data_IF_729872537007
#
_entry.id   IF_729872537007
#
_cell.length_a   1.000
_cell.length_b   1.000
_cell.length_c   1.000
_cell.angle_alpha   90.00
_cell.angle_beta   90.00
_cell.angle_gamma   90.00
#
_symmetry.space_group_name_H-M   'P 1'
#
loop_
_entity.id
_entity.type
_entity.pdbx_description
1 polymer ?
#
# COMPACT_ATOMS: atom_id res chain seq x y z
N UNK A 1 45.24 0.54 -38.68
CA UNK A 1 44.76 -0.28 -37.36
C UNK A 1 44.87 0.18 -35.90
N UNK A 2 44.02 0.95 -35.30
CA UNK A 2 44.11 0.78 -33.87
C UNK A 2 42.62 1.08 -33.44
N UNK A 3 42.35 0.07 -32.68
CA UNK A 3 40.79 1.16 -32.34
C UNK A 3 40.74 0.03 -30.67
N UNK A 4 41.42 1.23 -30.38
CA UNK A 4 40.76 1.31 -28.67
C UNK A 4 39.48 1.36 -27.88
N UNK A 5 38.88 0.42 -27.79
CA UNK A 5 37.91 0.14 -26.98
C UNK A 5 37.99 0.18 -25.53
N UNK A 6 38.00 1.19 -24.86
CA UNK A 6 37.71 1.25 -23.29
C UNK A 6 36.71 0.17 -22.32
N UNK A 7 37.25 -0.99 -22.41
CA UNK A 7 36.43 -1.87 -21.36
C UNK A 7 36.12 -1.40 -20.74
N UNK A 8 35.11 -0.96 -19.89
CA UNK A 8 34.72 -0.85 -18.49
C UNK A 8 34.75 -2.17 -17.44
N UNK A 9 35.59 -2.15 -16.77
CA UNK A 9 35.88 -3.45 -15.44
C UNK A 9 34.64 -3.27 -14.64
N UNK A 10 33.70 -4.12 -14.92
CA UNK A 10 32.25 -4.34 -13.56
C UNK A 10 33.24 -4.63 -12.78
N UNK A 11 33.09 -3.94 -11.47
CA UNK A 11 34.04 -4.20 -10.01
C UNK A 11 33.27 -4.95 -9.93
N UNK A 12 33.70 -6.05 -9.36
CA UNK A 12 33.72 -7.65 -8.48
C UNK A 12 33.11 -7.56 -7.29
N UNK A 13 31.58 -8.32 -7.15
CA UNK A 13 30.91 -8.44 -5.79
C UNK A 13 31.73 -9.28 -5.15
N UNK A 14 31.55 -8.19 -4.07
CA UNK A 14 32.04 -9.14 -2.32
C UNK A 14 31.78 -9.54 -1.89
N UNK A 15 31.38 -10.60 -1.13
CA UNK A 15 30.39 -11.50 -0.65
C UNK A 15 31.04 -11.48 0.40
N UNK A 16 30.50 -10.69 1.78
CA UNK A 16 31.12 -10.65 3.13
C UNK A 16 30.81 -11.75 4.13
N UNK A 17 31.31 -12.58 4.63
CA UNK A 17 31.66 -13.82 5.35
C UNK A 17 31.33 -13.20 6.90
N UNK A 18 30.12 -13.17 7.43
CA UNK A 18 29.50 -13.50 8.96
C UNK A 18 28.20 -12.91 8.71
N UNK A 19 27.27 -13.41 8.36
CA UNK A 19 25.75 -13.28 8.88
C UNK A 19 25.09 -13.88 9.70
N UNK A 20 25.76 -14.86 10.37
CA UNK A 20 25.29 -15.76 10.92
C UNK A 20 24.75 -15.73 12.37
N UNK A 21 25.41 -14.87 13.06
CA UNK A 21 25.23 -14.29 14.51
C UNK A 21 24.08 -13.17 14.39
N UNK A 22 23.92 -12.28 13.62
CA UNK A 22 23.11 -11.64 13.41
C UNK A 22 21.73 -11.99 12.59
N UNK A 23 22.03 -13.14 11.90
CA UNK A 23 20.58 -14.68 11.99
C UNK A 23 19.72 -14.93 13.40
N UNK A 24 20.72 -14.76 14.15
CA UNK A 24 19.94 -15.38 15.07
C UNK A 24 19.62 -14.96 16.21
N UNK A 25 19.76 -13.76 16.35
CA UNK A 25 19.15 -12.32 17.04
C UNK A 25 17.61 -11.74 16.36
N UNK A 26 18.09 -11.66 15.20
CA UNK A 26 16.43 -11.07 14.19
C UNK A 26 15.64 -11.85 14.54
N UNK A 27 15.52 -13.27 14.86
CA UNK A 27 14.60 -14.22 14.35
C UNK A 27 14.13 -14.12 16.08
N UNK A 28 14.71 -13.38 16.79
CA UNK A 28 13.76 -13.54 18.12
C UNK A 28 12.68 -12.38 18.31
N UNK A 29 12.91 -11.47 17.53
CA UNK A 29 12.00 -10.26 17.27
C UNK A 29 10.82 -10.84 16.22
N UNK A 30 11.14 -11.03 15.46
CA UNK A 30 10.08 -11.36 14.46
C UNK A 30 8.97 -11.96 14.70
N UNK A 31 7.62 -11.51 14.30
CA UNK A 31 6.58 -11.63 14.36
C UNK A 31 6.05 -13.43 13.52
N UNK A 32 5.18 -14.05 13.93
CA UNK A 32 5.07 -15.24 12.99
C UNK A 32 3.85 -14.69 11.52
N UNK A 33 3.26 -14.15 11.99
CA UNK A 33 2.75 -13.15 11.06
C UNK A 33 3.88 -12.62 9.74
N UNK A 34 4.49 -11.76 10.31
CA UNK A 34 5.86 -10.96 9.43
C UNK A 34 6.37 -12.36 8.65
N UNK A 35 6.80 -13.63 9.16
CA UNK A 35 7.74 -14.19 9.26
C UNK A 35 6.96 -14.78 7.79
N UNK A 36 5.83 -15.58 8.22
CA UNK A 36 4.40 -16.30 6.76
C UNK A 36 4.45 -15.74 6.02
N UNK A 37 4.47 -14.27 6.05
CA UNK A 37 4.38 -13.46 4.75
C UNK A 37 5.53 -13.64 3.59
N UNK A 38 6.89 -13.54 4.26
CA UNK A 38 8.15 -13.59 3.60
C UNK A 38 8.18 -15.11 3.14
N UNK A 39 7.46 -16.29 3.98
CA UNK A 39 7.64 -17.34 3.67
C UNK A 39 6.60 -17.80 2.17
N UNK A 40 5.66 -16.79 1.83
CA UNK A 40 4.61 -17.21 0.98
C UNK A 40 5.52 -16.41 -0.77
N UNK A 41 6.75 -15.97 -0.33
CA UNK A 41 7.40 -15.62 -1.73
C UNK A 41 8.37 -16.60 -2.55
N UNK A 42 9.63 -16.70 -2.54
CA UNK A 42 10.46 -17.71 -3.24
C UNK A 42 11.47 -16.84 -2.57
N UNK A 43 12.97 -17.77 -1.99
CA UNK A 43 13.53 -17.79 -1.48
C UNK A 43 14.45 -16.61 -1.60
N UNK A 44 14.68 -17.19 -3.31
CA UNK A 44 15.50 -16.18 -3.98
C UNK A 44 14.56 -14.54 -3.35
N UNK A 45 13.94 -14.31 -2.72
CA UNK A 45 13.29 -12.98 -3.26
C UNK A 45 13.38 -12.46 -2.04
N UNK A 46 13.23 -13.30 -0.91
CA UNK A 46 13.34 -13.20 0.59
C UNK A 46 14.68 -12.13 0.94
N UNK A 47 14.47 -10.61 1.86
CA UNK A 47 15.48 -10.30 3.07
C UNK A 47 16.89 -9.94 2.02
N UNK A 48 16.53 -9.41 0.92
CA UNK A 48 17.78 -9.07 -0.77
C UNK A 48 18.39 -7.48 0.06
N UNK A 49 19.53 -7.17 0.65
CA UNK A 49 20.21 -6.21 0.70
C UNK A 49 20.96 -5.28 -0.39
N UNK A 50 20.46 -4.24 -0.12
CA UNK A 50 21.44 -3.36 -1.31
C UNK A 50 21.85 -2.49 -0.87
N UNK A 51 22.95 -1.61 -1.17
CA UNK A 51 23.85 -0.62 -0.55
C UNK A 51 23.58 0.49 -1.11
N UNK A 52 22.85 1.49 -0.39
CA UNK A 52 23.11 2.96 -0.72
C UNK A 52 24.10 3.61 -0.96
N UNK A 53 24.64 3.82 -2.05
CA UNK A 53 26.28 4.62 -1.77
C UNK A 53 26.20 5.87 -1.60
N UNK A 54 24.70 6.73 -1.82
CA UNK A 54 24.09 8.31 -1.75
C UNK A 54 24.50 8.64 -0.11
N UNK A 55 23.94 7.54 0.89
CA UNK A 55 23.95 7.39 2.16
C UNK A 55 24.83 6.86 3.13
N UNK A 56 26.25 5.77 2.44
CA UNK A 56 26.57 5.08 3.28
C UNK A 56 25.73 4.16 3.88
N UNK A 57 24.66 3.44 3.69
CA UNK A 57 23.35 2.83 4.44
C UNK A 57 23.42 1.71 3.82
N UNK A 58 22.75 0.65 4.61
CA UNK A 58 22.49 -1.06 3.48
C UNK A 58 20.73 -1.44 4.05
N UNK A 59 20.38 -1.00 3.03
CA UNK A 59 18.81 -1.38 3.20
C UNK A 59 18.55 -2.51 3.23
N UNK A 60 17.60 -3.55 3.69
CA UNK A 60 17.51 -5.14 3.35
C UNK A 60 15.91 -4.87 2.84
N UNK A 61 15.15 -5.60 2.05
CA UNK A 61 14.07 -5.37 1.35
C UNK A 61 13.69 -7.05 1.99
N UNK A 62 12.60 -7.19 2.86
CA UNK A 62 11.88 -8.16 3.04
C UNK A 62 11.52 -9.10 1.66
N UNK A 63 10.43 -8.58 0.94
CA UNK A 63 10.94 -8.93 0.06
C UNK A 63 11.37 -7.91 -1.13
N UNK A 64 12.46 -8.45 -2.36
CA UNK A 64 12.16 -7.81 -3.83
C UNK A 64 12.02 -8.78 -4.88
N UNK A 65 11.53 -8.72 -5.58
CA UNK A 65 10.86 -9.00 -6.77
C UNK A 65 11.67 -8.88 -8.47
N UNK A 66 11.57 -9.98 -8.88
CA UNK A 66 12.21 -9.90 -10.21
C UNK A 66 11.96 -8.36 -11.07
N UNK A 67 10.20 -8.20 -10.97
CA UNK A 67 9.92 -7.18 -11.36
C UNK A 67 10.44 -6.04 -11.15
N UNK A 68 11.18 -5.81 -10.00
CA UNK A 68 11.19 -4.64 -9.43
C UNK A 68 10.99 -3.86 -8.43
N UNK A 69 9.69 -4.56 -8.12
CA UNK A 69 8.56 -4.41 -6.87
C UNK A 69 9.60 -4.72 -5.31
N UNK A 70 9.62 -3.88 -4.52
CA UNK A 70 9.39 -4.12 -2.96
C UNK A 70 8.93 -4.08 -2.38
N UNK A 71 8.56 -4.92 -1.14
CA UNK A 71 7.46 -5.85 -0.69
C UNK A 71 7.91 -5.51 0.61
N UNK A 72 7.42 -4.61 1.82
CA UNK A 72 7.65 -4.21 3.14
C UNK A 72 6.47 -5.02 4.29
N UNK A 73 6.89 -5.91 4.99
CA UNK A 73 5.90 -6.24 6.01
C UNK A 73 5.42 -5.51 7.16
N UNK A 74 4.72 -4.25 8.05
CA UNK A 74 4.92 -3.94 8.85
C UNK A 74 4.16 -3.93 9.72
N UNK A 75 4.67 -4.42 11.48
CA UNK A 75 4.24 -5.39 12.09
C UNK A 75 3.91 -4.41 13.48
N UNK A 76 4.72 -3.45 13.77
CA UNK A 76 5.14 -2.85 14.53
C UNK A 76 5.30 -1.26 14.27
N UNK A 77 5.08 -0.05 14.61
CA UNK A 77 5.21 1.27 14.76
C UNK A 77 6.42 1.48 13.91
N UNK A 78 6.75 2.29 13.30
CA UNK A 78 7.51 2.99 12.20
C UNK A 78 7.57 4.46 12.22
N UNK A 79 8.76 4.79 12.32
CA UNK A 79 9.27 6.27 12.47
C UNK A 79 8.95 7.04 11.12
N UNK A 80 8.70 8.54 10.98
CA UNK A 80 8.83 9.16 9.77
C UNK A 80 9.80 9.26 9.01
N UNK A 81 10.81 9.29 9.80
CA UNK A 81 12.27 8.92 8.89
C UNK A 81 12.93 7.90 8.45
N UNK A 82 12.13 6.90 9.00
CA UNK A 82 12.63 5.28 8.70
C UNK A 82 11.45 4.94 6.82
N UNK A 83 9.99 5.51 7.25
CA UNK A 83 9.47 5.87 6.08
C UNK A 83 9.94 6.39 4.83
N UNK A 84 10.21 7.50 4.94
CA UNK A 84 10.81 8.35 3.55
C UNK A 84 12.30 8.09 2.98
N UNK A 85 13.04 7.73 4.16
CA UNK A 85 14.16 6.49 4.18
C UNK A 85 13.81 5.73 2.85
N UNK A 86 12.98 4.26 3.53
CA UNK A 86 12.68 3.56 2.84
C UNK A 86 11.89 4.10 1.18
N UNK A 87 10.73 5.07 1.46
CA UNK A 87 10.28 5.11 0.06
C UNK A 87 11.12 6.11 -0.91
N UNK A 88 11.80 6.22 -0.85
CA UNK A 88 13.19 7.59 -1.42
C UNK A 88 13.97 6.54 -2.29
N UNK A 89 14.38 5.62 -1.16
CA UNK A 89 15.34 4.36 -1.80
C UNK A 89 14.72 3.34 -2.84
N UNK A 90 13.65 3.13 -2.47
CA UNK A 90 12.65 1.78 -3.24
C UNK A 90 11.12 2.46 -4.31
N UNK A 91 11.55 2.63 -5.58
CA UNK A 91 11.26 3.13 -6.31
C UNK A 91 9.55 2.81 -6.47
N UNK A 92 9.55 1.39 -6.35
CA UNK A 92 8.11 0.72 -6.37
C UNK A 92 7.72 -0.08 -5.13
N UNK A 93 8.14 0.30 -4.12
CA UNK A 93 7.46 0.01 -2.81
C UNK A 93 6.37 -0.57 -2.33
N UNK A 94 5.76 -0.84 -1.59
CA UNK A 94 4.42 -1.65 -1.05
C UNK A 94 4.53 -2.08 0.22
N UNK A 95 4.00 -1.16 1.13
CA UNK A 95 3.35 -1.40 2.39
C UNK A 95 2.99 -2.61 2.92
N UNK A 96 2.72 -3.58 3.15
CA UNK A 96 1.43 -4.26 3.76
C UNK A 96 1.69 -4.54 5.29
N UNK A 97 0.66 -3.56 6.15
CA UNK A 97 0.46 -3.18 7.15
C UNK A 97 -0.06 -4.83 8.06
N UNK A 98 0.09 -5.09 9.24
CA UNK A 98 -0.74 -5.72 10.06
C UNK A 98 -1.74 -5.35 10.40
N UNK A 99 -2.82 -5.03 9.91
CA UNK A 99 -4.33 -4.05 10.48
C UNK A 99 -4.95 -5.01 11.53
N UNK A 100 -4.68 -6.60 11.97
CA UNK A 100 -4.99 -7.09 13.08
C UNK A 100 -5.37 -6.01 14.06
N UNK A 101 -4.26 -5.40 14.35
CA UNK A 101 -3.74 -4.65 15.41
C UNK A 101 -4.27 -3.22 15.10
N UNK A 102 -4.91 -2.96 14.57
CA UNK A 102 -5.34 -1.33 14.55
C UNK A 102 -7.38 -1.51 15.17
N UNK A 103 -6.73 -0.43 15.88
CA UNK A 103 -7.91 0.07 16.93
C UNK A 103 -8.82 1.23 15.73
N UNK A 104 -9.98 0.39 16.04
CA UNK A 104 -11.60 1.55 15.18
C UNK A 104 -11.00 1.25 13.74
N UNK A 105 -10.46 0.33 13.10
CA UNK A 105 -10.61 0.15 11.70
C UNK A 105 -11.54 -0.36 11.25
N UNK A 106 -12.50 -0.22 10.44
CA UNK A 106 -13.74 -1.26 10.12
C UNK A 106 -14.18 -1.09 8.49
N UNK A 107 -14.68 -1.66 7.88
CA UNK A 107 -14.77 -2.11 6.43
C UNK A 107 -16.29 -1.57 6.56
N UNK A 108 -17.14 -0.81 5.76
CA UNK A 108 -17.89 -0.63 6.34
C UNK A 108 -19.12 -1.39 4.69
N UNK A 109 -19.08 0.34 4.12
CA UNK A 109 -20.35 0.21 3.09
C UNK A 109 -19.40 -0.25 1.46
N UNK A 110 -20.19 -1.05 1.00
CA UNK A 110 -19.68 -1.20 -0.57
C UNK A 110 -19.88 -0.29 -1.56
N UNK A 111 -19.32 0.66 -2.36
CA UNK A 111 -18.69 1.33 -3.38
C UNK A 111 -19.29 1.02 -4.52
N UNK A 112 -19.98 2.15 -5.25
CA UNK A 112 -19.69 2.15 -6.52
C UNK A 112 -18.29 1.81 -7.28
N UNK A 113 -18.56 2.29 -8.44
CA UNK A 113 -16.95 2.37 -9.09
C UNK A 113 -16.71 4.12 -8.71
N UNK A 114 -15.96 4.22 -7.73
CA UNK A 114 -15.43 5.89 -7.45
C UNK A 114 -15.40 6.40 -8.99
N UNK A 115 -15.18 6.18 -9.81
CA UNK A 115 -15.16 6.92 -11.11
C UNK A 115 -16.15 6.56 -11.93
N UNK A 116 -17.13 6.17 -11.85
CA UNK A 116 -18.34 6.13 -12.85
C UNK A 116 -19.02 7.15 -13.28
N UNK A 117 -18.83 7.47 -14.66
CA UNK A 117 -19.41 8.72 -14.91
C UNK A 117 -20.62 9.86 -14.42
N UNK A 118 -21.56 8.59 -13.57
CA UNK A 118 -23.06 8.89 -13.21
C UNK A 118 -22.21 9.51 -12.04
N UNK A 119 -21.50 9.42 -11.72
CA UNK A 119 -20.78 9.92 -10.54
C UNK A 119 -19.85 12.02 -10.50
N UNK A 120 -19.79 12.51 -11.43
CA UNK A 120 -18.94 12.92 -12.35
C UNK A 120 -19.69 14.59 -11.56
N UNK A 121 -20.58 14.71 -10.96
CA UNK A 121 -21.37 15.52 -10.45
C UNK A 121 -21.58 16.12 -9.04
N UNK A 122 -21.08 14.39 -8.69
CA UNK A 122 -21.41 14.28 -7.23
C UNK A 122 -19.80 13.95 -6.55
N UNK A 123 -20.08 14.51 -5.23
CA UNK A 123 -18.52 14.17 -4.05
C UNK A 123 -19.31 13.39 -2.99
N UNK A 124 -18.05 12.04 -2.54
CA UNK A 124 -18.31 11.48 -1.23
C UNK A 124 -18.11 12.37 0.21
N UNK A 125 -19.23 11.98 0.82
CA UNK A 125 -19.30 12.92 2.31
C UNK A 125 -18.24 11.87 3.21
N UNK A 126 -17.67 12.45 3.86
CA UNK A 126 -17.13 11.92 4.77
C UNK A 126 -17.29 11.70 6.37
N UNK A 127 -18.30 10.62 5.95
CA UNK A 127 -19.15 10.18 7.02
C UNK A 127 -18.87 8.26 7.16
N UNK A 128 -19.44 8.07 8.19
CA UNK A 128 -19.51 6.61 8.10
C UNK A 128 -20.83 6.25 7.24
N UNK A 129 -21.48 6.71 7.15
CA UNK A 129 -22.79 6.42 5.97
C UNK A 129 -22.39 7.00 4.53
N UNK A 130 -22.77 5.79 3.40
CA UNK A 130 -22.35 6.21 2.27
C UNK A 130 -23.53 7.23 1.53
N UNK A 131 -22.97 8.18 1.25
CA UNK A 131 -23.78 9.32 1.26
C UNK A 131 -22.73 10.11 0.00
N UNK A 132 -23.59 11.46 -0.52
CA UNK A 132 -22.81 12.25 -1.73
C UNK A 132 -23.47 13.71 -1.19
N UNK A 133 -22.68 14.23 -2.22
CA UNK A 133 -23.24 16.16 -2.15
C UNK A 133 -22.95 16.55 -3.69
N UNK A 134 -23.71 17.50 -3.83
CA UNK A 134 -23.75 17.61 -4.84
C UNK A 134 -22.70 18.55 -5.29
N UNK A 135 -21.77 18.50 -6.52
CA UNK A 135 -20.34 19.63 -6.76
C UNK A 135 -20.79 20.50 -6.77
N UNK A 136 -21.72 20.83 -7.37
CA UNK A 136 -22.10 22.88 -7.41
C UNK A 136 -22.80 23.20 -6.50
N UNK A 137 -23.02 22.33 -5.16
CA UNK A 137 -23.35 23.10 -3.93
C UNK A 137 -21.98 23.44 -2.59
N UNK A 138 -21.06 22.27 -2.94
CA UNK A 138 -19.89 22.63 -2.99
C UNK A 138 -19.42 23.88 -3.22
N UNK A 139 -19.00 23.94 -4.75
CA UNK A 139 -18.69 25.11 -5.47
C UNK A 139 -19.23 26.40 -5.54
N UNK A 140 -20.39 26.72 -4.90
CA UNK A 140 -20.97 27.71 -4.48
C UNK A 140 -21.01 27.95 -2.96
N UNK A 141 -19.85 26.89 -1.97
CA UNK A 141 -20.07 27.34 -0.65
C UNK A 141 -20.96 26.76 0.22
N UNK A 142 -21.83 26.71 -0.23
CA UNK A 142 -22.92 26.45 1.09
C UNK A 142 -22.41 25.48 2.28
N UNK A 143 -23.28 26.17 2.94
CA UNK A 143 -22.31 25.34 4.64
C UNK A 143 -23.40 24.51 4.83
N UNK A 144 -24.51 24.38 4.55
CA UNK A 144 -25.26 22.33 4.66
C UNK A 144 -25.53 22.05 3.17
N UNK A 145 -24.50 21.41 2.18
CA UNK A 145 -25.25 20.91 0.93
C UNK A 145 -25.64 20.01 1.54
N UNK A 146 -27.07 19.37 0.77
CA UNK A 146 -28.18 18.25 0.92
C UNK A 146 -27.22 17.42 0.33
N UNK A 147 -27.47 16.44 2.03
CA UNK A 147 -26.70 14.72 1.77
C UNK A 147 -27.67 13.83 1.01
N UNK A 148 -27.23 12.97 -0.17
CA UNK A 148 -27.89 12.53 -0.67
C UNK A 148 -27.41 10.64 -0.63
N UNK A 149 -28.50 10.22 -0.20
CA UNK A 149 -27.94 8.52 -0.58
C UNK A 149 -28.51 7.70 -1.26
N UNK A 150 -27.96 6.54 -1.84
CA UNK A 150 -28.11 5.32 -2.88
C UNK A 150 -29.34 5.03 -3.10
N UNK A 151 -30.23 5.51 -2.41
CA UNK A 151 -31.85 5.48 -2.09
C UNK A 151 -32.57 6.82 -3.21
N UNK A 152 -31.78 7.94 -3.13
CA UNK A 152 -32.23 9.15 -3.35
C UNK A 152 -32.32 8.77 -5.20
N UNK A 153 -33.44 9.43 -5.64
CA UNK A 153 -33.67 9.51 -7.32
C UNK A 153 -32.46 9.77 -7.64
N UNK A 154 -31.62 10.70 -7.56
CA UNK A 154 -30.58 10.89 -8.36
C UNK A 154 -29.59 9.99 -8.01
N UNK A 155 -29.37 9.46 -7.34
CA UNK A 155 -28.49 8.29 -7.57
C UNK A 155 -28.80 6.66 -7.68
N UNK A 156 -30.29 6.94 -7.83
CA UNK A 156 -31.01 5.62 -8.20
C UNK A 156 -30.00 4.72 -9.05
N UNK A 157 -29.92 3.56 -9.17
CA UNK A 157 -29.43 2.95 -10.38
C UNK A 157 -28.05 2.96 -10.58
N UNK A 158 -27.71 3.37 -9.40
CA UNK A 158 -25.67 3.25 -9.56
C UNK A 158 -25.33 1.87 -9.02
N UNK A 159 -24.86 0.69 -9.64
CA UNK A 159 -24.35 -0.40 -8.93
C UNK A 159 -23.25 -0.28 -7.85
N UNK A 160 -23.48 -0.80 -6.79
CA UNK A 160 -22.28 -0.98 -6.20
C UNK A 160 -21.58 -2.12 -6.52
N UNK A 161 -20.10 -1.82 -6.40
CA UNK A 161 -19.41 -3.08 -6.82
C UNK A 161 -19.18 -3.88 -5.19
N UNK A 162 -18.20 -5.20 -5.68
CA UNK A 162 -18.29 -6.37 -5.00
C UNK A 162 -16.73 -6.34 -4.03
N UNK A 163 -16.02 -5.05 -4.40
CA UNK A 163 -14.50 -5.37 -4.27
C UNK A 163 -14.24 -3.66 -3.58
N UNK A 164 -15.23 -2.75 -3.92
CA UNK A 164 -14.75 -1.79 -3.52
C UNK A 164 -15.63 -1.43 -1.96
N UNK A 165 -14.94 -0.73 -0.89
CA UNK A 165 -15.35 -0.44 0.53
C UNK A 165 -15.26 0.81 0.70
N UNK A 166 -16.18 1.84 1.40
CA UNK A 166 -15.92 2.89 2.30
C UNK A 166 -14.94 1.87 4.40
N UNK A 167 -14.39 2.98 4.61
CA UNK A 167 -14.08 2.20 5.47
C UNK A 167 -13.54 3.52 6.82
N UNK A 168 -13.94 3.13 8.34
CA UNK A 168 -13.01 3.91 8.89
C UNK A 168 -12.18 3.53 9.97
N UNK A 169 -11.18 4.77 10.18
CA UNK A 169 -10.04 4.70 10.88
C UNK A 169 -10.30 5.48 12.21
N UNK A 170 -10.55 5.14 13.26
CA UNK A 170 -10.81 6.15 14.82
C UNK A 170 -9.30 6.50 14.95
N UNK A 171 -8.61 5.61 15.16
CA UNK A 171 -6.86 5.84 15.48
C UNK A 171 -5.97 5.27 14.73
N UNK A 172 -5.96 6.32 13.35
CA UNK A 172 -4.79 6.02 12.19
C UNK A 172 -3.46 5.97 12.90
N UNK A 173 -2.22 5.54 13.04
CA UNK A 173 -1.04 5.70 13.02
C UNK A 173 -0.99 6.88 12.08
N UNK A 174 -0.12 8.25 12.94
CA UNK A 174 -0.10 9.45 11.43
C UNK A 174 0.98 9.07 10.62
N UNK A 175 2.39 8.65 10.75
CA UNK A 175 2.79 8.26 9.90
C UNK A 175 2.49 7.56 8.57
N UNK A 176 1.31 6.86 8.92
CA UNK A 176 0.85 6.52 7.22
C UNK A 176 0.43 7.32 6.81
N UNK A 177 -0.38 8.09 6.95
CA UNK A 177 -0.77 9.30 6.42
C UNK A 177 0.47 10.37 5.22
N UNK A 178 1.78 10.13 5.77
CA UNK A 178 3.02 10.86 5.15
C UNK A 178 3.60 9.89 3.88
N UNK A 179 2.75 8.34 3.52
CA UNK A 179 3.19 7.39 2.89
C UNK A 179 2.79 7.88 1.69
N UNK A 180 3.55 7.62 0.70
CA UNK A 180 3.63 7.82 -0.87
C UNK A 180 3.28 6.37 -1.71
N UNK A 181 4.22 5.65 -0.92
CA UNK A 181 3.93 4.57 -1.70
C UNK A 181 2.65 3.61 -0.99
N UNK A 182 2.39 2.23 -2.19
CA UNK A 182 0.92 1.91 -1.89
C UNK A 182 1.14 1.06 -0.63
N UNK A 183 -0.21 0.98 0.14
CA UNK A 183 -0.91 0.50 1.05
C UNK A 183 -2.00 -0.53 1.19
N UNK A 184 -1.08 -1.82 1.66
CA UNK A 184 -1.74 -3.04 1.73
C UNK A 184 -2.18 -3.12 2.83
N UNK A 185 -3.40 -3.49 3.39
CA UNK A 185 -3.86 -3.95 4.69
C UNK A 185 -4.24 -5.15 5.13
N UNK A 186 -3.79 -5.96 5.89
CA UNK A 186 -3.88 -7.22 6.40
C UNK A 186 -4.83 -7.21 7.31
N UNK A 187 -6.33 -7.74 7.85
CA UNK A 187 -6.60 -7.89 8.54
C UNK A 187 -7.14 -9.29 9.20
N UNK A 188 -6.33 -10.14 8.43
CA UNK A 188 -6.48 -11.51 8.50
C UNK A 188 -7.21 -12.64 7.71
N UNK A 189 -7.25 -13.62 7.28
CA UNK A 189 -8.06 -14.33 6.32
C UNK A 189 -7.75 -14.63 4.98
N UNK A 190 -8.53 -14.60 4.00
CA UNK A 190 -8.37 -14.50 2.58
C UNK A 190 -8.13 -13.24 1.48
N UNK A 191 -8.39 -12.20 1.94
CA UNK A 191 -8.88 -10.82 1.42
C UNK A 191 -7.66 -10.12 2.23
N UNK A 192 -6.86 -9.05 1.06
CA UNK A 192 -6.19 -7.98 1.64
C UNK A 192 -6.90 -6.35 0.95
N UNK A 193 -6.31 -5.50 1.70
CA UNK A 193 -7.06 -4.03 1.47
C UNK A 193 -6.44 -2.92 0.98
N UNK A 194 -6.44 -2.79 -0.27
CA UNK A 194 -5.60 -1.65 -0.84
C UNK A 194 -6.42 -0.24 -0.35
N UNK A 195 -5.19 0.63 0.73
CA UNK A 195 -5.91 2.19 0.44
C UNK A 195 -5.73 2.70 -0.81
N UNK A 196 -6.61 3.16 -1.24
CA UNK A 196 -6.89 4.06 -2.51
C UNK A 196 -7.63 5.31 -2.24
N UNK A 197 -7.44 6.47 -2.96
CA UNK A 197 -8.14 8.22 -2.57
C UNK A 197 -8.77 8.13 -3.97
N UNK A 198 -10.11 8.72 -3.85
CA UNK A 198 -10.74 9.58 -5.12
C UNK A 198 -10.09 10.54 -4.48
N UNK A 199 -9.67 11.69 -5.69
CA UNK A 199 -9.49 13.02 -5.96
C UNK A 199 -11.25 13.84 -5.65
N UNK A 200 -11.39 14.51 -5.40
CA UNK A 200 -12.51 15.58 -5.15
C UNK A 200 -12.41 16.72 -4.16
N UNK A 201 -13.44 17.50 -4.66
CA UNK A 201 -13.44 18.97 -4.13
C UNK A 201 -13.53 19.50 -2.76
N UNK A 202 -14.20 18.28 -2.29
CA UNK A 202 -14.17 18.47 -0.24
C UNK A 202 -13.17 17.49 0.16
N UNK A 203 -12.29 17.27 -0.18
CA UNK A 203 -10.85 16.74 0.25
C UNK A 203 -11.00 15.46 -0.41
N UNK A 204 -9.95 14.39 -0.24
CA UNK A 204 -9.70 13.13 -0.58
C UNK A 204 -10.46 12.50 -0.14
N UNK A 205 -11.13 11.31 -1.06
CA UNK A 205 -12.18 10.11 -0.27
C UNK A 205 -11.53 8.65 -0.64
N UNK A 206 -10.83 8.58 0.77
CA UNK A 206 -10.13 7.42 1.23
C UNK A 206 -11.16 6.11 1.14
N UNK A 207 -11.13 5.04 0.16
CA UNK A 207 -11.30 4.04 0.22
C UNK A 207 -10.70 2.94 -0.14
N UNK A 208 -11.05 1.50 0.34
CA UNK A 208 -10.37 0.32 0.34
C UNK A 208 -10.63 -0.35 -1.25
N UNK A 209 -9.72 -1.20 -1.68
CA UNK A 209 -10.24 -1.86 -2.68
C UNK A 209 -9.66 -3.07 -2.23
N UNK A 210 -10.58 -4.18 -1.95
CA UNK A 210 -10.41 -5.52 -1.90
C UNK A 210 -9.72 -6.78 -3.25
N UNK A 211 -8.43 -7.61 -2.17
CA UNK A 211 -8.03 -8.38 -3.31
C UNK A 211 -7.71 -9.25 -2.75
N UNK A 212 -7.45 -10.78 -3.09
CA UNK A 212 -7.56 -11.84 -2.62
C UNK A 212 -5.67 -12.02 -2.10
N UNK A 213 -5.01 -12.71 -0.70
CA UNK A 213 -4.14 -12.97 -0.60
C UNK A 213 -3.06 -13.54 -1.77
N UNK A 214 -3.96 -14.21 -2.21
CA UNK A 214 -3.23 -15.36 -3.15
C UNK A 214 -3.12 -14.42 -4.73
N UNK A 215 -3.88 -13.51 -4.73
CA UNK A 215 -3.85 -12.91 -6.37
C UNK A 215 -3.14 -12.00 -6.38
N UNK A 216 -2.49 -11.63 -5.06
CA UNK A 216 -1.65 -10.65 -4.86
C UNK A 216 -0.30 -11.42 -4.42
N UNK A 217 0.06 -12.16 -4.11
CA UNK A 217 1.39 -13.27 -4.28
C UNK A 217 1.55 -13.51 -5.54
N UNK A 218 0.44 -13.71 -6.26
CA UNK A 218 0.78 -14.28 -7.73
C UNK A 218 1.62 -13.56 -8.52
N UNK A 219 0.47 -12.28 -8.27
CA UNK A 219 1.18 -11.18 -9.14
C UNK A 219 2.58 -10.54 -8.69
N UNK A 220 3.02 -10.83 -7.81
CA UNK A 220 4.37 -10.59 -7.77
C UNK A 220 5.83 -11.51 -7.41
N UNK A 221 4.63 -12.64 -7.93
CA UNK A 221 6.03 -14.03 -8.18
C UNK A 221 5.83 -14.18 -9.55
N UNK A 222 6.46 -13.69 -10.83
CA UNK A 222 6.69 -14.02 -11.81
C UNK A 222 7.32 -15.37 -12.00
N UNK A 223 6.66 -15.88 -12.80
CA UNK A 223 7.43 -17.53 -13.84
C UNK A 223 8.84 -17.38 -13.08
N UNK A 224 9.73 -18.04 -12.48
CA UNK A 224 11.08 -17.92 -12.60
C UNK A 224 11.22 -18.42 -14.00
N UNK A 225 12.33 -17.57 -14.71
CA UNK A 225 12.77 -18.03 -16.21
C UNK A 225 13.78 -18.80 -16.30
#
# INVERSE_FOLDING_TARGET
MDNSEIRKDIHRVEIIPDVSALKKEYYRKETAWHRDWKLAFPPSFREVAFYDAANTDIHRADIFTPSGYTIEFQNSPITAAELHSREAFYPNLIWVLNGKKFKGFKILKHLPDVDDPKLKDYEFCHSDHLSMVRKAEIIQGLPNPKILNFYHPELQGIKLTSNLYSFCWKQPHSVWYLATAKIIVDLGGHFLYELKQRQQLNGNYPYLKMLSRKTFIDWHTPPEI
#
